data_IF_154020651236
#
_entry.id   IF_154020651236
#
_cell.length_a   1.000
_cell.length_b   1.000
_cell.length_c   1.000
_cell.angle_alpha   90.00
_cell.angle_beta   90.00
_cell.angle_gamma   90.00
#
_symmetry.space_group_name_H-M   'P 1'
#
loop_
_entity.id
_entity.type
_entity.pdbx_description
1 polymer ?
#
# COMPACT_ATOMS: atom_id res chain seq x y z
N UNK A 1 -25.05 10.49 -18.28
CA UNK A 1 -23.69 10.27 -17.60
C UNK A 1 -24.25 9.87 -16.69
N UNK A 2 -22.95 8.83 -16.22
CA UNK A 2 -23.34 7.84 -15.06
C UNK A 2 -22.73 6.63 -15.17
N UNK A 3 -21.78 6.67 -15.79
CA UNK A 3 -20.18 5.36 -15.39
C UNK A 3 -19.52 5.89 -14.09
N UNK A 4 -19.05 6.85 -14.27
CA UNK A 4 -18.04 7.16 -13.46
C UNK A 4 -18.56 6.89 -11.71
N UNK A 5 -20.25 7.06 -11.67
CA UNK A 5 -21.04 7.31 -10.52
C UNK A 5 -20.83 5.74 -9.68
N UNK A 6 -21.20 4.83 -10.56
CA UNK A 6 -21.46 4.08 -10.24
C UNK A 6 -19.80 2.88 -9.80
N UNK A 7 -18.86 3.57 -10.49
CA UNK A 7 -17.37 3.13 -10.49
C UNK A 7 -16.88 3.77 -8.91
N UNK A 8 -17.26 4.63 -8.47
CA UNK A 8 -16.94 5.58 -7.38
C UNK A 8 -17.60 5.00 -6.02
N UNK A 9 -18.60 4.42 -5.79
CA UNK A 9 -19.96 3.89 -5.48
C UNK A 9 -18.96 2.31 -4.90
N UNK A 10 -18.48 1.52 -6.10
CA UNK A 10 -17.64 0.28 -5.69
C UNK A 10 -16.54 0.73 -5.36
N UNK A 11 -16.00 1.28 -5.61
CA UNK A 11 -14.77 1.95 -4.53
C UNK A 11 -14.92 2.45 -3.01
N UNK A 12 -16.17 2.99 -2.89
CA UNK A 12 -16.39 3.51 -1.58
C UNK A 12 -16.60 1.90 -0.62
N UNK A 13 -17.36 1.36 -1.52
CA UNK A 13 -18.21 0.14 -0.83
C UNK A 13 -16.65 -0.99 -0.55
N UNK A 14 -16.16 -0.59 -1.23
CA UNK A 14 -14.55 -1.88 -1.36
C UNK A 14 -13.41 -1.00 -0.63
N UNK A 15 -13.68 -0.02 0.02
CA UNK A 15 -12.80 0.47 0.92
C UNK A 15 -13.59 0.26 2.09
N UNK A 16 -14.93 0.08 2.61
CA UNK A 16 -15.69 0.30 3.34
C UNK A 16 -15.41 -1.37 4.14
N UNK A 17 -15.62 -2.56 2.93
CA UNK A 17 -15.15 -3.59 3.80
C UNK A 17 -13.97 -4.59 3.26
N UNK A 18 -12.94 -3.21 3.32
CA UNK A 18 -11.89 -4.10 3.45
C UNK A 18 -11.38 -4.25 4.68
N UNK A 19 -10.63 -5.30 4.99
CA UNK A 19 -9.66 -5.07 6.56
C UNK A 19 -8.26 -4.36 6.56
N UNK A 20 -7.85 -3.78 5.16
CA UNK A 20 -6.86 -2.92 5.45
C UNK A 20 -6.98 -2.76 3.93
N UNK A 21 -6.32 -1.52 3.78
CA UNK A 21 -5.72 -0.63 2.48
C UNK A 21 -4.18 -0.31 2.29
N UNK A 22 -3.85 -1.26 1.26
CA UNK A 22 -1.97 -0.90 0.95
C UNK A 22 -2.23 0.43 -0.43
N UNK A 23 -2.03 1.24 -0.33
CA UNK A 23 -1.02 2.66 -0.59
C UNK A 23 0.05 2.22 -1.46
N UNK A 24 -0.17 2.29 -2.87
CA UNK A 24 1.01 2.26 -3.75
C UNK A 24 1.26 3.73 -4.01
N UNK A 25 2.17 4.29 -3.66
CA UNK A 25 2.39 5.85 -3.58
C UNK A 25 3.52 6.02 -4.90
N UNK A 26 3.33 6.75 -5.38
CA UNK A 26 4.32 7.62 -6.74
C UNK A 26 3.66 9.09 -6.89
N UNK A 27 4.49 9.77 -7.38
CA UNK A 27 3.77 11.30 -7.89
C UNK A 27 2.25 11.31 -8.60
N UNK A 28 2.35 10.36 -9.15
CA UNK A 28 0.26 10.52 -9.66
C UNK A 28 -0.42 10.36 -8.54
N UNK A 29 0.26 9.18 -8.03
CA UNK A 29 -0.78 8.91 -6.92
C UNK A 29 -1.15 10.15 -5.90
N UNK A 30 -0.11 10.96 -5.07
CA UNK A 30 -0.08 11.97 -4.50
C UNK A 30 -0.86 13.52 -5.06
N UNK A 31 -1.08 13.44 -6.22
CA UNK A 31 -2.12 14.11 -7.49
C UNK A 31 -2.80 14.43 -8.05
N UNK A 32 -3.76 12.87 -7.22
CA UNK A 32 -4.87 12.43 -8.17
C UNK A 32 -5.93 12.28 -7.30
N UNK A 33 -6.90 13.51 -7.21
CA UNK A 33 -8.47 13.33 -6.25
C UNK A 33 -8.69 12.06 -6.01
N UNK A 34 -9.24 11.60 -7.40
CA UNK A 34 -9.78 10.24 -6.82
C UNK A 34 -8.39 9.16 -5.54
N UNK A 35 -7.26 9.22 -5.40
CA UNK A 35 -6.52 8.56 -4.45
C UNK A 35 -6.86 9.44 -3.01
N UNK A 36 -7.02 10.86 -3.88
CA UNK A 36 -6.75 11.77 -1.95
C UNK A 36 -7.92 11.13 -1.33
N UNK A 37 -9.52 11.00 -2.22
CA UNK A 37 -10.63 10.54 -1.87
C UNK A 37 -10.56 9.01 -1.27
N UNK A 38 -9.71 8.67 -1.61
CA UNK A 38 -9.77 6.92 -1.27
C UNK A 38 -8.90 6.90 0.18
N UNK A 39 -8.30 7.32 0.75
CA UNK A 39 -7.03 7.77 1.16
C UNK A 39 -7.84 8.59 2.36
N UNK A 40 -8.57 9.76 1.90
CA UNK A 40 -9.02 10.35 3.25
C UNK A 40 -10.51 9.32 3.75
N UNK A 41 -11.06 8.94 2.89
CA UNK A 41 -12.56 7.96 3.05
C UNK A 41 -11.48 6.49 4.14
N UNK A 42 -10.40 5.92 3.32
CA UNK A 42 -9.30 4.78 4.56
C UNK A 42 -9.34 5.48 5.54
N UNK A 43 -8.68 6.84 5.70
CA UNK A 43 -8.32 7.30 7.54
C UNK A 43 -9.39 7.48 8.25
N UNK A 44 -10.74 8.17 7.70
CA UNK A 44 -11.62 8.54 8.23
C UNK A 44 -12.75 7.04 9.03
N UNK A 45 -12.38 5.97 8.34
CA UNK A 45 -13.39 4.22 8.45
C UNK A 45 -11.86 3.78 9.29
N UNK A 46 -10.88 4.39 9.80
CA UNK A 46 -9.43 4.08 10.62
C UNK A 46 -8.91 2.83 10.41
N UNK A 47 -9.54 2.44 8.91
CA UNK A 47 -8.95 1.23 7.92
C UNK A 47 -7.25 1.55 8.07
N UNK A 48 -6.27 0.39 8.79
CA UNK A 48 -5.30 0.04 8.58
C UNK A 48 -4.22 0.05 7.18
N UNK A 49 -3.71 0.59 6.78
CA UNK A 49 -2.84 1.50 5.77
C UNK A 49 -1.48 0.95 5.90
N UNK A 50 -1.05 0.37 4.25
CA UNK A 50 0.13 0.07 4.67
C UNK A 50 0.99 0.47 3.39
N UNK A 51 1.45 1.18 3.51
CA UNK A 51 2.16 2.04 2.49
C UNK A 51 3.71 1.85 2.09
N UNK A 52 3.60 1.17 0.89
CA UNK A 52 4.40 0.95 0.01
C UNK A 52 5.19 2.27 -1.56
N UNK A 53 6.58 2.95 -1.35
CA UNK A 53 6.58 3.59 -1.98
C UNK A 53 7.41 3.38 -3.73
N UNK A 54 6.68 3.33 -4.43
CA UNK A 54 7.23 2.63 -5.43
C UNK A 54 8.14 3.31 -6.53
N UNK A 55 8.00 5.08 -6.51
CA UNK A 55 8.89 6.11 -6.94
C UNK A 55 8.85 6.77 -6.14
N UNK A 56 9.90 7.76 -5.74
CA UNK A 56 10.08 9.32 -5.66
C UNK A 56 9.57 10.11 -5.70
N UNK A 57 8.96 10.58 -4.50
CA UNK A 57 8.15 12.05 -4.35
C UNK A 57 9.17 12.69 -3.84
N UNK A 58 8.31 14.15 -4.45
CA UNK A 58 9.56 15.28 -4.26
C UNK A 58 9.63 15.40 -2.61
N UNK A 59 8.50 15.35 -2.07
CA UNK A 59 8.65 15.77 -0.45
C UNK A 59 8.28 14.10 0.46
N UNK A 60 8.32 13.68 1.53
CA UNK A 60 7.83 12.58 2.61
C UNK A 60 7.63 13.52 3.89
N UNK A 61 6.53 13.38 4.33
CA UNK A 61 5.34 12.83 3.75
C UNK A 61 4.91 13.92 2.49
N UNK A 62 3.56 13.20 1.57
CA UNK A 62 3.51 13.46 0.20
C UNK A 62 2.61 15.31 1.04
N UNK A 63 2.71 16.26 -0.10
CA UNK A 63 1.87 17.63 0.68
C UNK A 63 0.87 17.73 0.58
N UNK A 64 0.43 18.41 0.97
CA UNK A 64 -1.82 18.46 1.48
C UNK A 64 -2.37 17.91 0.12
N UNK A 65 -3.62 17.49 0.07
CA UNK A 65 -3.79 16.68 1.39
C UNK A 65 -3.64 15.49 2.28
N UNK A 66 -2.49 14.74 1.38
CA UNK A 66 -2.28 13.13 2.12
C UNK A 66 -1.28 13.20 3.46
N UNK A 67 -0.59 14.59 3.52
CA UNK A 67 0.26 14.87 4.27
C UNK A 67 0.20 14.39 6.00
N UNK A 68 -1.10 14.56 6.13
CA UNK A 68 -1.71 13.93 7.75
C UNK A 68 -1.82 12.58 7.81
N UNK A 69 -2.49 12.12 6.99
CA UNK A 69 -2.77 10.77 6.83
C UNK A 69 -1.24 9.92 7.00
N UNK A 70 0.41 10.57 5.92
CA UNK A 70 1.34 9.98 6.00
C UNK A 70 1.83 10.17 7.08
N UNK A 71 1.93 11.30 8.10
CA UNK A 71 2.58 12.02 8.86
C UNK A 71 3.32 10.39 10.03
N UNK A 72 4.03 10.65 10.76
CA UNK A 72 4.75 9.51 11.74
C UNK A 72 4.36 8.13 10.88
N UNK A 73 4.06 7.75 10.03
CA UNK A 73 4.21 6.23 9.16
C UNK A 73 5.09 5.69 8.31
N UNK A 74 5.59 4.75 9.05
CA UNK A 74 6.34 4.36 8.12
C UNK A 74 6.22 3.73 6.84
N UNK A 75 6.85 3.62 5.39
CA UNK A 75 6.83 3.14 4.17
C UNK A 75 7.19 1.80 3.81
N UNK A 76 7.57 1.14 3.18
CA UNK A 76 8.30 0.29 2.79
C UNK A 76 8.36 0.60 1.27
N UNK A 77 10.28 0.61 1.36
CA UNK A 77 10.66 1.07 -0.36
C UNK A 77 10.71 -0.14 -1.24
N UNK A 78 9.78 0.15 -2.15
CA UNK A 78 10.32 -0.49 -3.37
C UNK A 78 10.66 0.16 -4.55
N UNK A 79 10.88 1.15 -4.62
CA UNK A 79 11.83 2.11 -5.81
C UNK A 79 13.05 1.22 -6.45
N UNK A 80 14.10 0.53 -5.40
CA UNK A 80 14.61 -0.48 -6.09
C UNK A 80 14.60 -1.41 -6.68
N UNK A 81 13.38 -2.02 -6.55
CA UNK A 81 13.13 -3.22 -6.69
C UNK A 81 12.62 -3.46 -8.52
N UNK A 82 12.50 -1.57 -9.05
CA UNK A 82 12.01 -1.36 -10.47
C UNK A 82 12.95 -1.29 -11.29
N UNK A 83 14.27 -0.95 -10.56
CA UNK A 83 15.42 -0.54 -11.78
C UNK A 83 16.27 -1.88 -12.72
N UNK A 84 15.50 -2.97 -12.06
CA UNK A 84 16.93 -4.24 -12.60
C UNK A 84 16.32 -5.27 -12.07
N UNK A 85 15.08 -6.12 -12.09
CA UNK A 85 14.00 -7.11 -11.70
C UNK A 85 13.54 -7.84 -12.47
N UNK A 86 14.23 -9.19 -13.08
CA UNK A 86 13.40 -10.01 -14.12
C UNK A 86 12.02 -10.54 -12.62
N UNK A 87 11.05 -9.79 -13.20
CA UNK A 87 9.88 -10.17 -12.91
C UNK A 87 9.49 -10.88 -11.63
N UNK A 88 10.70 -12.13 -11.84
CA UNK A 88 10.48 -13.06 -10.48
C UNK A 88 10.62 -13.21 -9.56
N UNK A 89 11.51 -11.72 -9.29
CA UNK A 89 12.69 -11.43 -8.25
C UNK A 89 12.08 -10.69 -7.00
N UNK A 90 10.97 -9.65 -7.30
CA UNK A 90 10.32 -8.69 -6.79
C UNK A 90 9.70 -10.18 -5.50
N UNK A 91 8.66 -11.01 -6.08
CA UNK A 91 8.25 -11.59 -4.62
C UNK A 91 9.34 -12.58 -3.99
N UNK A 92 10.46 -12.55 -4.21
CA UNK A 92 11.66 -13.19 -3.26
C UNK A 92 12.05 -11.97 -2.67
N UNK A 93 11.87 -10.64 -2.75
CA UNK A 93 12.53 -9.64 -2.30
C UNK A 93 11.73 -9.35 -0.36
N UNK A 94 12.99 -8.74 -0.10
CA UNK A 94 13.13 -8.46 1.84
C UNK A 94 11.97 -7.41 1.94
N UNK A 95 11.25 -6.82 0.64
CA UNK A 95 10.51 -5.97 0.46
C UNK A 95 9.27 -6.29 0.14
N UNK A 96 9.03 -7.30 -0.32
CA UNK A 96 7.67 -8.32 0.15
C UNK A 96 7.72 -8.59 0.89
N UNK A 97 8.74 -9.62 1.87
CA UNK A 97 8.71 -10.59 3.05
C UNK A 97 8.41 -9.29 3.80
N UNK A 98 8.35 -8.09 4.10
CA UNK A 98 8.19 -6.81 5.09
C UNK A 98 6.90 -6.51 4.85
N UNK A 99 6.03 -6.32 3.54
CA UNK A 99 4.50 -6.45 3.08
C UNK A 99 3.66 -7.74 3.23
N UNK A 100 3.86 -9.07 3.46
CA UNK A 100 3.97 -9.70 3.74
C UNK A 100 3.47 -10.03 5.56
N UNK A 101 4.33 -9.58 6.33
CA UNK A 101 4.66 -9.13 7.51
C UNK A 101 3.22 -8.72 7.98
N UNK A 102 3.84 -7.43 7.48
CA UNK A 102 2.88 -6.51 7.90
C UNK A 102 1.16 -6.67 7.60
N UNK A 103 1.14 -7.19 6.32
CA UNK A 103 -0.34 -7.81 6.39
C UNK A 103 -0.56 -8.89 7.38
N UNK A 104 0.14 -10.15 8.07
CA UNK A 104 -0.32 -10.90 8.65
C UNK A 104 -0.63 -10.47 10.23
N UNK A 105 0.47 -9.19 10.32
CA UNK A 105 -0.40 -8.69 11.82
C UNK A 105 -1.38 -7.81 12.15
N UNK A 106 -1.90 -7.18 10.57
CA UNK A 106 -3.10 -6.42 10.48
C UNK A 106 -4.41 -7.58 10.38
N UNK A 107 -3.94 -9.16 9.69
CA UNK A 107 -5.17 -9.53 9.35
C UNK A 107 -4.66 -11.00 9.37
N UNK A 108 -4.60 -11.31 10.91
CA UNK A 108 -3.70 -12.74 11.11
C UNK A 108 -3.93 -14.17 10.53
N UNK A 109 -5.17 -14.12 9.95
CA UNK A 109 -6.26 -15.63 8.81
C UNK A 109 -5.70 -14.84 7.52
N UNK A 110 -4.36 -14.59 7.13
CA UNK A 110 -4.20 -13.95 5.48
C UNK A 110 -2.94 -15.39 5.36
N UNK A 111 -3.94 -15.90 4.45
CA UNK A 111 -2.64 -16.75 3.81
C UNK A 111 -1.22 -16.18 3.03
N UNK A 112 -0.52 -15.75 3.62
CA UNK A 112 0.92 -15.00 2.79
C UNK A 112 1.33 -16.60 2.28
N UNK A 113 0.89 -17.70 2.42
CA UNK A 113 1.92 -18.77 1.86
C UNK A 113 3.23 -18.79 2.82
N UNK A 114 3.65 -20.19 3.69
CA UNK A 114 4.65 -20.66 3.90
C UNK A 114 5.84 -19.64 3.44
N UNK A 115 6.26 -18.42 3.87
CA UNK A 115 8.13 -18.66 3.45
C UNK A 115 8.68 -19.86 4.25
N UNK A 116 9.25 -20.65 3.18
CA UNK A 116 9.77 -22.08 3.88
C UNK A 116 11.34 -21.67 4.48
N UNK A 117 11.29 -20.76 5.77
CA UNK A 117 12.30 -20.54 6.43
C UNK A 117 12.98 -21.64 6.68
N UNK A 118 14.10 -22.02 5.72
CA UNK A 118 15.20 -23.06 6.35
C UNK A 118 16.35 -21.90 6.84
N UNK A 119 16.45 -21.80 8.12
CA UNK A 119 16.66 -20.97 8.58
C UNK A 119 18.36 -22.05 8.84
N UNK A 120 19.43 -22.18 7.75
CA UNK A 120 20.67 -23.06 8.35
C UNK A 120 21.05 -22.27 8.80
N UNK A 121 21.67 -22.54 10.52
CA UNK A 121 22.89 -22.18 10.94
C UNK A 121 23.93 -22.98 10.92
N UNK A 122 25.15 -23.16 10.55
CA UNK A 122 26.03 -23.63 11.00
C UNK A 122 26.57 -23.87 12.68
#
# INVERSE_FOLDING_TARGET
>A
MGGGDSLFEKIDNGIRYAKCVIACITPQYTKSINCQREMSLSDALSKPIISLLLEQTDTWPPSAPMSMIFTGKSFIDFRRSNKNIQNDSIWKSKQFEKLLAQLKEIIPEVDTGKSKKKYFSD
#
